data_IF_574403515177
#
_entry.id   IF_574403515177
#
_cell.length_a   1.000
_cell.length_b   1.000
_cell.length_c   1.000
_cell.angle_alpha   90.00
_cell.angle_beta   90.00
_cell.angle_gamma   90.00
#
_symmetry.space_group_name_H-M   'P 1'
#
loop_
_entity.id
_entity.type
_entity.pdbx_description
1 polymer ?
#
# COMPACT_ATOMS: atom_id res chain seq x y z
N UNK A 1 -1.23 20.65 -12.66
CA UNK A 1 -2.82 19.63 -12.62
C UNK A 1 -2.79 18.55 -12.64
N UNK A 2 -3.26 18.10 -11.60
CA UNK A 2 -3.60 16.71 -11.25
C UNK A 2 -4.49 15.68 -12.19
N UNK A 3 -4.53 14.75 -13.01
CA UNK A 3 -5.63 14.32 -14.04
C UNK A 3 -6.82 13.82 -13.10
N UNK A 4 -7.95 14.71 -13.85
CA UNK A 4 -9.20 14.47 -12.83
C UNK A 4 -9.51 12.72 -12.80
N UNK A 5 -8.90 11.87 -13.69
CA UNK A 5 -9.57 10.13 -13.31
C UNK A 5 -8.03 9.41 -13.20
N UNK A 6 -7.28 9.94 -12.05
CA UNK A 6 -6.14 9.45 -11.62
C UNK A 6 -5.97 9.74 -10.25
N UNK A 7 -5.19 8.91 -9.39
CA UNK A 7 -5.84 8.81 -7.96
C UNK A 7 -3.73 8.66 -7.30
N UNK A 8 -3.42 10.02 -6.89
CA UNK A 8 -1.87 10.47 -7.33
C UNK A 8 -1.19 11.07 -5.57
N UNK A 9 -0.07 9.91 -5.49
CA UNK A 9 0.57 10.04 -4.51
C UNK A 9 1.93 11.15 -4.50
N UNK A 10 2.58 12.03 -3.71
CA UNK A 10 3.79 12.65 -3.76
C UNK A 10 4.32 12.41 -2.78
N UNK A 11 5.66 11.46 -2.89
CA UNK A 11 6.48 10.91 -1.94
C UNK A 11 7.43 12.42 -1.85
N UNK A 12 7.78 13.11 -0.66
CA UNK A 12 8.82 14.57 -0.21
C UNK A 12 9.66 14.04 1.34
N UNK A 13 11.16 14.72 0.96
CA UNK A 13 11.49 14.46 2.02
C UNK A 13 11.06 15.48 3.36
N UNK A 14 10.18 15.96 2.85
CA UNK A 14 9.70 17.32 3.77
C UNK A 14 10.86 18.42 4.03
N UNK A 15 11.45 18.95 3.80
CA UNK A 15 12.52 19.60 3.31
C UNK A 15 12.32 21.07 2.26
N UNK A 16 11.63 20.71 1.67
CA UNK A 16 11.01 21.86 0.90
C UNK A 16 9.22 21.59 0.99
N UNK A 17 8.35 22.11 1.71
CA UNK A 17 7.02 22.52 1.06
C UNK A 17 6.49 22.76 -0.59
N UNK A 18 5.77 21.79 -0.46
CA UNK A 18 5.07 22.19 -1.75
C UNK A 18 4.10 22.78 -2.11
N UNK A 19 3.49 23.59 -2.89
CA UNK A 19 2.62 24.86 -2.80
C UNK A 19 1.89 24.81 -3.89
N UNK A 20 0.78 25.11 -4.36
CA UNK A 20 -0.09 25.14 -5.02
C UNK A 20 -0.60 23.77 -5.47
N UNK A 21 -0.62 22.78 -4.44
CA UNK A 21 -0.86 21.19 -5.06
C UNK A 21 -2.57 21.08 -4.50
N UNK A 22 -3.18 20.57 -5.55
CA UNK A 22 -4.77 20.28 -5.42
C UNK A 22 -5.04 19.39 -4.60
N UNK A 23 -6.16 19.83 -3.68
CA UNK A 23 -6.97 19.12 -2.86
C UNK A 23 -7.50 17.76 -3.42
N UNK A 24 -7.24 17.36 -4.08
CA UNK A 24 -7.91 16.12 -5.52
C UNK A 24 -6.56 15.05 -4.88
N UNK A 25 -5.07 15.53 -4.37
CA UNK A 25 -3.85 14.32 -4.26
C UNK A 25 -4.53 13.33 -3.38
N UNK A 26 -4.11 12.44 -3.74
CA UNK A 26 -4.48 11.20 -2.58
C UNK A 26 -3.99 11.29 -1.60
N UNK A 27 -2.44 11.42 -1.53
CA UNK A 27 -1.54 11.48 0.02
C UNK A 27 -0.37 12.76 -0.39
N UNK A 28 0.49 12.64 0.51
CA UNK A 28 1.86 13.14 0.86
C UNK A 28 2.53 11.98 1.48
N UNK A 29 3.19 11.55 1.04
CA UNK A 29 4.06 10.73 1.88
C UNK A 29 5.53 11.32 1.96
N UNK A 30 5.46 11.46 3.51
CA UNK A 30 6.65 12.07 3.82
C UNK A 30 7.42 11.46 4.93
N UNK A 31 8.53 10.86 5.39
CA UNK A 31 9.17 10.28 6.44
C UNK A 31 9.73 10.70 7.43
N UNK A 32 9.41 10.31 8.72
CA UNK A 32 9.62 10.45 9.98
C UNK A 32 11.01 9.34 10.29
N UNK A 33 12.33 9.45 9.87
CA UNK A 33 12.97 8.52 10.35
C UNK A 33 13.61 8.12 11.77
N UNK A 34 13.31 9.16 12.74
CA UNK A 34 13.49 8.92 13.98
C UNK A 34 12.75 9.34 14.95
N UNK A 35 12.54 9.17 16.22
CA UNK A 35 11.79 9.79 17.04
C UNK A 35 12.37 11.49 17.30
N UNK A 36 13.61 11.45 17.44
CA UNK A 36 14.14 13.06 17.80
C UNK A 36 14.91 13.16 16.19
N UNK A 37 15.44 14.71 16.69
CA UNK A 37 16.34 15.32 15.40
C UNK A 37 17.72 14.79 15.31
N UNK A 38 18.35 14.03 16.77
CA UNK A 38 19.75 12.93 16.56
C UNK A 38 19.51 11.79 15.48
N UNK A 39 18.03 10.69 15.67
CA UNK A 39 18.26 9.77 14.34
C UNK A 39 18.01 10.36 13.61
N UNK A 40 17.08 10.75 13.10
CA UNK A 40 16.06 11.49 11.82
C UNK A 40 17.16 11.93 11.28
N UNK A 41 17.80 12.89 11.49
CA UNK A 41 19.22 13.68 10.87
C UNK A 41 20.33 12.94 10.23
N UNK A 42 21.16 12.13 11.56
CA UNK A 42 21.68 10.85 11.34
C UNK A 42 21.43 9.90 10.20
N UNK A 43 19.97 9.81 10.16
CA UNK A 43 19.66 8.48 8.98
C UNK A 43 19.45 9.73 7.41
N UNK A 44 18.87 11.01 7.83
CA UNK A 44 19.35 12.06 6.74
C UNK A 44 19.89 12.20 5.97
N UNK A 45 20.97 12.83 6.75
CA UNK A 45 22.60 13.90 6.89
C UNK A 45 21.89 15.02 6.83
N UNK A 46 21.05 15.81 6.87
CA UNK A 46 20.61 17.12 7.13
C UNK A 46 19.85 17.78 8.27
N UNK A 47 21.10 18.59 8.89
CA UNK A 47 21.24 18.70 10.00
C UNK A 47 19.90 20.35 10.12
N UNK A 48 18.85 19.87 11.18
CA UNK A 48 17.65 20.93 11.43
C UNK A 48 16.47 20.61 10.44
N UNK A 49 16.80 19.22 10.17
CA UNK A 49 15.65 18.48 9.11
C UNK A 49 14.08 18.25 9.73
N UNK A 50 14.61 17.07 11.12
CA UNK A 50 13.62 16.63 11.42
C UNK A 50 12.56 17.84 11.49
N UNK A 51 12.45 19.05 12.49
CA UNK A 51 11.70 20.25 12.87
C UNK A 51 11.10 20.52 11.57
N UNK A 52 12.02 20.55 10.73
CA UNK A 52 11.98 21.31 9.38
C UNK A 52 10.36 20.44 8.50
N UNK A 53 10.61 19.12 8.66
CA UNK A 53 9.60 18.00 8.50
C UNK A 53 8.53 17.89 8.96
N UNK A 54 8.78 18.38 9.93
CA UNK A 54 6.97 18.21 11.16
C UNK A 54 6.75 19.51 10.92
N UNK A 55 7.43 20.39 11.02
CA UNK A 55 6.39 21.95 10.27
C UNK A 55 5.61 21.75 9.08
N UNK A 56 6.60 21.27 7.97
CA UNK A 56 6.23 20.61 6.51
C UNK A 56 4.88 19.81 6.44
N UNK A 57 4.74 18.94 7.20
CA UNK A 57 3.69 17.99 7.65
C UNK A 57 2.47 18.65 8.26
N UNK A 58 2.61 19.63 9.28
CA UNK A 58 1.34 20.37 9.71
C UNK A 58 0.76 21.51 9.12
N UNK A 59 1.70 22.06 8.05
CA UNK A 59 1.10 22.39 6.97
C UNK A 59 0.54 22.04 6.08
N UNK A 60 1.13 21.29 5.70
CA UNK A 60 -0.34 20.10 4.80
C UNK A 60 -1.23 19.54 5.04
N UNK A 61 -1.28 18.97 6.89
CA UNK A 61 -2.34 18.84 7.19
C UNK A 61 -3.40 20.26 7.49
N UNK A 62 -3.08 20.95 7.48
CA UNK A 62 -3.30 22.72 7.58
C UNK A 62 -4.58 22.71 6.63
N UNK A 63 -3.93 22.51 5.51
CA UNK A 63 -4.51 22.68 3.91
C UNK A 63 -5.10 21.68 3.63
N UNK A 64 -5.65 20.89 4.47
CA UNK A 64 -6.56 19.82 3.81
C UNK A 64 -6.00 18.35 3.31
N UNK A 65 -4.50 18.47 3.01
CA UNK A 65 -4.00 17.48 2.43
C UNK A 65 -3.52 16.29 3.59
N UNK A 66 -4.18 14.78 3.07
CA UNK A 66 -3.94 13.91 3.97
C UNK A 66 -2.61 13.89 3.59
N UNK A 67 -1.87 12.97 4.79
CA UNK A 67 -0.10 13.04 4.94
C UNK A 67 0.14 11.55 5.50
N UNK A 68 0.94 10.54 4.95
CA UNK A 68 1.33 9.92 5.16
C UNK A 68 2.78 9.41 6.03
N UNK A 69 2.79 8.77 7.08
CA UNK A 69 4.31 8.83 7.17
C UNK A 69 4.96 7.18 6.65
N UNK A 70 6.24 8.25 6.41
CA UNK A 70 7.02 6.92 5.17
C UNK A 70 8.36 6.48 5.88
N UNK A 71 8.59 5.69 7.51
CA UNK A 71 9.95 6.28 7.97
C UNK A 71 10.72 4.21 7.42
N UNK A 72 11.72 4.63 6.82
CA UNK A 72 12.75 3.65 6.63
C UNK A 72 13.44 2.85 7.63
N UNK A 73 13.00 1.49 7.73
CA UNK A 73 13.46 0.49 9.56
C UNK A 73 15.30 0.34 9.20
N UNK A 74 16.07 0.68 10.10
CA UNK A 74 17.16 0.48 9.83
C UNK A 74 17.80 0.23 11.34
N UNK A 75 19.12 -0.90 11.01
CA UNK A 75 19.82 -1.25 11.94
C UNK A 75 19.74 0.17 13.40
N UNK A 76 20.24 1.07 13.20
CA UNK A 76 19.54 2.53 13.99
C UNK A 76 18.46 2.72 15.01
N UNK A 77 17.57 2.66 14.02
CA UNK A 77 16.04 3.03 14.31
C UNK A 77 14.78 1.98 14.86
N UNK A 78 15.50 0.51 14.83
CA UNK A 78 14.67 -0.57 14.68
C UNK A 78 13.62 -0.24 16.25
N UNK A 79 14.43 0.54 17.19
CA UNK A 79 14.12 0.75 18.45
C UNK A 79 13.31 1.60 19.04
N UNK A 80 12.86 2.88 17.50
CA UNK A 80 11.88 3.89 17.56
C UNK A 80 10.28 3.74 16.96
N UNK A 81 10.34 2.38 16.84
CA UNK A 81 9.01 2.52 15.93
C UNK A 81 7.97 3.17 16.52
N UNK A 82 7.36 2.51 17.83
CA UNK A 82 6.39 2.85 18.71
C UNK A 82 6.75 4.39 19.05
N UNK A 83 7.45 4.85 19.25
CA UNK A 83 7.83 6.79 19.14
C UNK A 83 7.47 7.26 17.88
N UNK A 84 7.92 7.06 16.58
CA UNK A 84 7.44 7.27 15.71
C UNK A 84 6.28 7.25 15.16
N UNK A 85 5.48 6.53 15.40
CA UNK A 85 4.24 5.71 15.04
C UNK A 85 3.64 7.12 15.83
N UNK A 86 3.58 6.95 17.27
CA UNK A 86 3.62 8.15 18.52
C UNK A 86 3.46 9.21 17.39
N UNK A 87 4.39 9.55 16.90
CA UNK A 87 4.54 11.03 16.22
C UNK A 87 3.43 11.40 15.88
N UNK A 88 3.42 10.24 14.46
CA UNK A 88 2.27 10.29 13.06
C UNK A 88 1.07 10.48 13.46
N UNK A 89 0.81 9.76 14.64
CA UNK A 89 -0.62 9.87 15.40
C UNK A 89 -0.83 11.14 16.01
N UNK A 90 -0.07 11.29 16.06
CA UNK A 90 -0.05 12.87 17.32
C UNK A 90 -0.24 13.64 16.16
N UNK A 91 0.15 14.19 15.26
CA UNK A 91 0.05 15.02 14.11
C UNK A 91 -1.43 14.72 13.18
N UNK A 92 -1.65 14.17 13.65
CA UNK A 92 -2.89 13.54 12.94
C UNK A 92 -2.73 13.15 11.19
N UNK A 93 -1.44 12.55 11.17
CA UNK A 93 -1.62 11.89 10.10
C UNK A 93 -2.28 10.80 9.54
N UNK A 94 -2.87 10.45 8.29
CA UNK A 94 -3.77 9.52 8.14
C UNK A 94 -3.54 7.80 8.20
N UNK A 95 -1.69 8.02 8.24
CA UNK A 95 -1.02 5.83 7.72
C UNK A 95 -0.28 6.23 8.12
N UNK A 96 0.46 5.16 8.45
CA UNK A 96 2.26 4.91 8.62
C UNK A 96 2.45 3.78 7.82
N UNK A 97 3.20 3.53 7.41
CA UNK A 97 3.96 2.15 6.47
C UNK A 97 5.41 2.28 6.52
N UNK A 98 5.45 1.63 6.99
CA UNK A 98 7.19 1.26 7.62
C UNK A 98 7.82 -0.07 6.10
N UNK A 99 8.83 1.07 5.88
CA UNK A 99 9.62 0.25 4.80
C UNK A 99 11.11 -0.60 5.21
N UNK A 100 11.11 -1.21 4.71
CA UNK A 100 12.37 -2.22 5.38
C UNK A 100 13.53 -1.26 4.54
N UNK A 101 14.80 -1.14 5.13
CA UNK A 101 15.88 -0.75 4.61
C UNK A 101 16.23 -2.05 3.72
N UNK A 102 16.88 -2.01 2.32
CA UNK A 102 16.84 -3.33 1.22
C UNK A 102 18.36 -2.46 0.24
N UNK A 103 18.99 -3.37 0.14
CA UNK A 103 20.18 -3.07 -0.38
C UNK A 103 19.73 -2.62 -2.17
N UNK A 104 19.91 -1.63 -2.68
CA UNK A 104 19.43 -0.92 -3.66
C UNK A 104 21.02 -0.08 -4.32
N UNK A 105 21.25 0.25 -5.50
CA UNK A 105 22.17 1.26 -5.91
C UNK A 105 23.44 1.56 -5.11
N UNK A 106 23.48 2.46 -4.58
CA UNK A 106 25.19 2.83 -3.89
C UNK A 106 24.76 2.11 -2.33
N UNK A 107 23.51 1.36 -2.09
CA UNK A 107 23.60 0.63 -0.77
C UNK A 107 24.64 -0.49 -1.13
N UNK A 108 24.53 -1.25 -2.31
CA UNK A 108 24.81 -2.28 -2.79
C UNK A 108 25.79 -2.79 -2.12
N UNK A 109 26.75 -1.64 -2.35
CA UNK A 109 28.18 -1.44 -1.58
C UNK A 109 28.75 -0.52 -0.43
N UNK A 110 27.89 -0.08 0.12
CA UNK A 110 27.88 0.57 1.38
C UNK A 110 27.62 -0.21 2.63
N UNK A 111 26.10 -0.71 2.40
CA UNK A 111 25.35 -1.55 3.72
C UNK A 111 26.23 -1.98 4.59
N UNK A 112 26.98 -2.62 4.27
CA UNK A 112 27.76 -4.14 5.23
C UNK A 112 28.99 -3.20 5.69
N UNK A 113 29.60 -2.15 5.27
CA UNK A 113 30.19 -1.32 5.85
C UNK A 113 29.40 -0.38 7.24
N UNK A 114 28.09 0.16 7.01
CA UNK A 114 27.38 1.20 7.80
C UNK A 114 26.32 0.05 8.80
N UNK A 115 25.96 -1.02 8.46
CA UNK A 115 25.19 -1.69 9.36
C UNK A 115 23.32 -1.19 9.06
N UNK A 116 23.21 -0.92 8.17
CA UNK A 116 21.93 -0.01 7.96
C UNK A 116 20.58 -0.85 7.64
N UNK A 117 21.32 -2.58 7.26
CA UNK A 117 20.21 -3.45 7.37
C UNK A 117 20.25 -3.91 9.00
N UNK A 118 18.81 -3.90 9.22
CA UNK A 118 18.25 -4.27 10.57
C UNK A 118 18.60 -6.10 10.75
N UNK A 119 19.03 -6.38 11.71
CA UNK A 119 19.39 -7.94 12.37
C UNK A 119 17.66 -8.06 12.56
N UNK A 120 17.91 -9.37 12.09
CA UNK A 120 16.50 -10.39 12.43
C UNK A 120 16.07 -9.94 14.02
N UNK A 121 16.40 -10.34 14.91
CA UNK A 121 16.37 -10.03 16.41
C UNK A 121 15.86 -8.28 16.40
N UNK A 122 16.61 -7.38 15.90
CA UNK A 122 16.17 -5.93 15.90
C UNK A 122 14.91 -5.89 14.56
N UNK A 123 14.96 -6.69 14.06
CA UNK A 123 13.70 -6.51 12.92
C UNK A 123 12.18 -7.14 14.09
N UNK A 124 12.57 -8.16 14.86
CA UNK A 124 11.33 -8.73 16.05
C UNK A 124 10.77 -7.55 16.89
N UNK A 125 12.20 -6.79 17.15
CA UNK A 125 11.83 -5.95 18.64
C UNK A 125 10.69 -4.73 17.75
N UNK A 126 11.69 -4.14 16.07
CA UNK A 126 10.44 -3.55 15.58
C UNK A 126 9.15 -3.67 15.26
N UNK A 127 8.79 -4.87 14.78
CA UNK A 127 7.73 -5.89 14.66
C UNK A 127 6.90 -5.56 15.88
N UNK A 128 7.00 -5.83 17.31
CA UNK A 128 6.79 -5.50 18.39
C UNK A 128 6.14 -4.30 18.75
N UNK A 129 7.39 -3.38 18.80
CA UNK A 129 6.55 -1.70 18.52
C UNK A 129 5.68 -1.33 17.72
N UNK A 130 5.63 -1.65 16.72
CA UNK A 130 4.67 -1.10 15.46
C UNK A 130 3.25 -2.23 15.43
N UNK A 131 3.63 -3.38 16.73
CA UNK A 131 2.26 -3.84 16.77
C UNK A 131 1.32 -3.04 17.84
N UNK A 132 2.36 -2.61 19.12
CA UNK A 132 2.11 -2.08 20.59
C UNK A 132 1.27 -0.70 19.70
N UNK A 133 2.00 0.09 19.00
CA UNK A 133 1.67 1.76 18.31
C UNK A 133 0.38 1.22 17.61
N UNK A 134 0.26 0.33 16.70
CA UNK A 134 -1.20 -0.19 16.02
C UNK A 134 -2.32 -0.16 17.26
N UNK A 135 -2.08 -0.64 18.13
CA UNK A 135 -3.60 -0.74 19.56
C UNK A 135 -3.24 0.42 20.36
N UNK A 136 -2.06 1.09 20.59
CA UNK A 136 -2.54 2.21 21.39
C UNK A 136 -2.64 3.38 20.99
N UNK A 137 -2.27 3.44 19.57
CA UNK A 137 -2.55 4.71 18.46
C UNK A 137 -3.84 4.39 17.70
N UNK A 138 -4.90 4.19 18.27
CA UNK A 138 -6.45 4.25 17.67
C UNK A 138 -6.40 4.95 16.45
N UNK A 139 -6.24 6.07 16.50
CA UNK A 139 -6.59 6.98 15.53
C UNK A 139 -6.31 7.07 14.07
N UNK A 140 -5.38 5.84 13.97
CA UNK A 140 -4.44 5.33 13.03
C UNK A 140 -5.30 4.04 12.59
N UNK A 141 -6.13 3.35 13.09
CA UNK A 141 -6.77 2.21 12.97
C UNK A 141 -6.07 0.93 12.46
N UNK A 142 -6.71 0.17 10.90
CA UNK A 142 -6.38 -0.72 10.32
C UNK A 142 -4.96 0.02 9.43
N UNK A 143 -4.57 1.02 9.37
CA UNK A 143 -3.56 1.90 8.58
C UNK A 143 -2.15 1.67 9.18
N UNK A 144 -1.58 0.87 10.28
CA UNK A 144 -0.24 0.94 10.39
C UNK A 144 0.30 -0.58 10.10
N UNK A 145 0.97 -0.58 9.08
CA UNK A 145 2.25 -1.51 8.86
C UNK A 145 3.18 -1.38 8.10
N UNK A 146 3.56 -2.26 6.96
CA UNK A 146 4.52 -1.86 6.59
C UNK A 146 4.03 -1.89 5.13
N UNK A 147 5.03 -0.82 4.29
CA UNK A 147 4.77 -0.50 3.29
C UNK A 147 5.89 -1.53 1.77
N UNK A 148 7.01 -1.70 2.25
CA UNK A 148 7.90 -2.74 1.27
C UNK A 148 7.03 -4.56 1.92
N UNK A 149 7.52 -5.28 0.94
CA UNK A 149 7.13 -6.59 0.98
C UNK A 149 8.08 -7.22 1.69
N UNK A 150 8.11 -7.90 2.80
CA UNK A 150 8.20 -8.34 3.59
C UNK A 150 8.00 -10.26 3.76
N UNK A 151 8.81 -10.91 3.87
CA UNK A 151 8.62 -12.15 3.90
C UNK A 151 7.58 -12.64 5.31
N UNK A 152 6.73 -13.61 5.32
CA UNK A 152 5.55 -13.66 6.06
C UNK A 152 6.54 -14.32 7.45
N UNK A 153 7.49 -15.50 6.92
CA UNK A 153 7.81 -16.28 7.81
C UNK A 153 9.13 -15.65 8.27
N UNK A 154 9.26 -14.35 8.10
CA UNK A 154 10.10 -14.22 8.85
C UNK A 154 9.39 -13.10 10.45
N UNK A 155 7.93 -12.79 10.46
CA UNK A 155 7.76 -13.02 12.07
C UNK A 155 6.01 -12.82 11.69
N UNK A 156 5.92 -14.00 12.18
CA UNK A 156 4.02 -14.42 11.94
C UNK A 156 3.03 -13.26 12.31
N UNK A 157 3.21 -12.79 13.64
CA UNK A 157 2.55 -11.47 14.22
C UNK A 157 2.44 -10.24 12.76
N UNK A 158 3.25 -10.53 11.99
CA UNK A 158 2.79 -9.39 10.86
C UNK A 158 1.32 -9.73 10.37
N UNK A 159 1.21 -11.21 10.20
CA UNK A 159 -0.09 -12.18 9.36
C UNK A 159 -1.50 -11.60 10.66
N UNK A 160 -0.87 -11.92 11.60
CA UNK A 160 -2.17 -12.09 12.75
C UNK A 160 -2.66 -10.63 12.74
N UNK A 161 -1.62 -9.59 12.64
CA UNK A 161 -2.00 -8.31 13.11
C UNK A 161 -2.62 -7.45 11.68
N UNK A 162 -2.69 -7.83 10.81
CA UNK A 162 -2.67 -7.52 9.45
C UNK A 162 -1.85 -6.34 8.98
N UNK A 163 -0.42 -6.89 9.11
CA UNK A 163 0.79 -5.48 9.09
C UNK A 163 1.67 -5.89 7.79
N UNK A 164 1.05 -6.72 7.30
CA UNK A 164 1.88 -7.51 5.86
C UNK A 164 1.85 -6.12 5.04
N UNK A 165 2.62 -6.48 4.00
CA UNK A 165 2.46 -5.86 2.48
C UNK A 165 3.59 -7.09 1.42
N UNK A 166 3.05 -7.16 0.48
CA UNK A 166 3.64 -7.98 -0.65
C UNK A 166 3.73 -7.13 -1.80
N UNK A 167 4.46 -8.03 -2.42
CA UNK A 167 5.41 -6.90 -4.35
C UNK A 167 4.26 -7.34 -5.27
N UNK A 168 3.71 -6.21 -5.91
CA UNK A 168 3.03 -6.29 -7.02
C UNK A 168 3.64 -5.96 -8.26
N UNK A 169 5.09 -5.96 -7.91
CA UNK A 169 6.37 -5.84 -9.40
C UNK A 169 5.77 -6.60 -10.46
N UNK A 170 5.49 -5.84 -11.50
CA UNK A 170 6.00 -6.64 -13.03
C UNK A 170 3.75 -7.20 -12.97
N UNK A 171 3.12 -7.34 -11.85
CA UNK A 171 2.07 -7.80 -12.45
C UNK A 171 0.74 -6.85 -11.86
N UNK A 172 0.90 -5.76 -11.22
CA UNK A 172 0.03 -4.64 -10.85
C UNK A 172 0.95 -3.56 -10.54
N UNK A 173 2.33 -3.57 -11.01
CA UNK A 173 3.10 -2.11 -10.74
C UNK A 173 4.02 -1.92 -11.15
N UNK A 174 4.62 -1.29 -12.09
CA UNK A 174 5.69 -0.78 -13.00
C UNK A 174 6.38 0.67 -12.77
N UNK A 175 7.63 0.76 -12.77
CA UNK A 175 8.15 2.34 -12.89
C UNK A 175 8.64 3.38 -14.19
N UNK A 176 8.71 4.23 -14.27
CA UNK A 176 8.99 4.68 -14.92
C UNK A 176 9.85 5.97 -15.00
N UNK A 177 11.21 5.69 -15.20
CA UNK A 177 12.53 6.63 -14.84
C UNK A 177 11.92 7.78 -15.64
N UNK A 178 12.60 9.40 -15.55
CA UNK A 178 12.91 10.26 -15.56
C UNK A 178 13.94 10.34 -17.46
N UNK A 179 14.11 9.34 -17.35
CA UNK A 179 14.66 8.71 -18.85
C UNK A 179 13.34 8.39 -19.73
N UNK A 180 12.28 8.20 -19.58
CA UNK A 180 11.26 7.71 -19.98
C UNK A 180 11.63 6.01 -20.16
N UNK A 181 12.87 5.44 -19.06
CA UNK A 181 12.78 4.02 -19.35
C UNK A 181 11.52 3.44 -17.96
N UNK A 182 10.84 2.17 -18.80
CA UNK A 182 10.02 1.48 -18.52
C UNK A 182 10.74 0.36 -17.53
N UNK A 183 10.37 0.13 -16.62
CA UNK A 183 11.20 -0.76 -15.49
C UNK A 183 9.80 -1.37 -14.95
N UNK A 184 9.89 -2.68 -14.75
CA UNK A 184 9.15 -3.42 -13.28
C UNK A 184 8.57 -2.86 -12.00
N UNK A 185 10.22 -2.38 -11.68
CA UNK A 185 9.98 -1.96 -9.92
C UNK A 185 11.00 -0.71 -10.10
N UNK A 186 10.87 0.21 -9.50
CA UNK A 186 11.56 1.73 -9.45
C UNK A 186 13.36 1.46 -9.02
N UNK A 187 14.05 -0.19 -8.55
CA UNK A 187 15.08 -0.49 -8.30
C UNK A 187 15.69 -1.10 -8.99
N UNK A 188 14.90 -1.96 -10.09
CA UNK A 188 15.28 -2.83 -11.03
C UNK A 188 15.96 -2.56 -12.29
N UNK A 189 16.92 -2.62 -12.38
CA UNK A 189 18.12 -1.98 -13.49
C UNK A 189 17.93 -2.50 -14.89
N UNK A 190 16.65 -3.57 -14.90
CA UNK A 190 15.94 -3.84 -16.29
C UNK A 190 15.20 -3.20 -16.89
N UNK A 191 15.52 -2.56 -18.43
CA UNK A 191 14.70 -1.61 -19.06
C UNK A 191 13.97 -2.96 -19.99
N UNK A 192 12.47 -2.68 -20.06
CA UNK A 192 11.54 -3.52 -21.08
C UNK A 192 10.84 -2.40 -22.08
N UNK A 193 11.07 -0.92 -22.06
CA UNK A 193 10.74 -0.35 -23.34
C UNK A 193 10.97 1.00 -22.79
N UNK A 194 10.83 1.86 -23.73
CA UNK A 194 11.26 3.34 -23.60
C UNK A 194 10.00 4.11 -23.86
N UNK A 195 9.56 4.96 -23.02
CA UNK A 195 8.53 5.98 -23.82
C UNK A 195 8.79 7.63 -24.10
N UNK A 196 8.48 8.28 -25.09
CA UNK A 196 7.01 7.73 -25.81
C UNK A 196 6.93 6.81 -26.87
N UNK A 197 8.22 6.47 -27.10
CA UNK A 197 8.15 5.59 -28.58
C UNK A 197 7.45 4.22 -28.49
N UNK A 198 7.06 3.72 -28.06
CA UNK A 198 6.55 2.84 -27.46
C UNK A 198 5.44 2.99 -26.08
N UNK A 199 3.92 2.10 -26.46
CA UNK A 199 2.63 2.74 -25.14
C UNK A 199 2.89 1.67 -24.05
N UNK A 200 2.81 2.18 -23.32
CA UNK A 200 2.78 1.38 -21.55
C UNK A 200 2.39 0.23 -22.07
N UNK A 201 1.13 0.08 -22.53
CA UNK A 201 0.08 -1.19 -22.83
C UNK A 201 0.70 -2.29 -23.63
N UNK A 202 1.85 -1.63 -24.73
CA UNK A 202 2.46 -2.64 -25.45
C UNK A 202 3.82 -3.23 -24.98
N UNK A 203 4.20 -2.50 -23.68
CA UNK A 203 5.33 -2.76 -23.42
C UNK A 203 4.82 -3.54 -22.09
N UNK A 204 4.17 -3.28 -21.64
CA UNK A 204 3.13 -4.32 -20.63
C UNK A 204 3.02 -5.83 -20.61
N UNK A 205 2.82 -6.12 -21.93
CA UNK A 205 2.12 -7.38 -22.96
C UNK A 205 3.76 -8.45 -23.43
N UNK A 206 4.61 -7.78 -23.10
CA UNK A 206 6.00 -8.51 -24.17
C UNK A 206 6.17 -9.50 -22.93
N UNK A 207 6.33 -10.35 -23.68
CA UNK A 207 7.40 -11.88 -23.20
C UNK A 207 7.98 -11.66 -22.62
N UNK A 208 8.66 -10.41 -22.77
CA UNK A 208 10.36 -10.75 -21.93
C UNK A 208 10.38 -10.10 -20.48
N UNK A 209 8.78 -9.92 -19.71
CA UNK A 209 8.19 -9.55 -18.68
C UNK A 209 8.12 -11.12 -17.96
N UNK A 210 8.01 -11.80 -18.60
CA UNK A 210 7.52 -13.25 -17.88
C UNK A 210 9.03 -13.78 -17.45
N UNK A 211 9.93 -13.11 -17.36
CA UNK A 211 11.33 -13.42 -16.73
C UNK A 211 11.01 -13.34 -15.31
N UNK A 212 10.09 -12.90 -14.95
CA UNK A 212 9.73 -12.14 -13.29
C UNK A 212 8.46 -12.77 -13.20
N UNK A 213 7.31 -12.77 -13.92
CA UNK A 213 5.95 -13.15 -13.77
C UNK A 213 5.66 -14.87 -13.70
N UNK A 214 6.36 -15.68 -14.42
CA UNK A 214 6.34 -17.12 -14.32
C UNK A 214 6.75 -17.58 -13.21
N UNK A 215 7.98 -17.04 -12.56
CA UNK A 215 8.25 -17.00 -11.15
C UNK A 215 9.29 -18.50 -10.93
N UNK A 216 9.66 -18.51 -12.19
CA UNK A 216 10.91 -19.84 -12.26
C UNK A 216 12.25 -19.42 -11.59
N UNK A 217 12.38 -18.07 -11.42
CA UNK A 217 13.52 -17.49 -10.75
C UNK A 217 13.51 -17.77 -9.03
N UNK A 218 12.26 -17.99 -8.53
CA UNK A 218 12.43 -18.30 -7.26
C UNK A 218 12.94 -19.44 -6.76
N UNK A 219 13.52 -19.10 -5.38
CA UNK A 219 14.53 -20.42 -5.28
C UNK A 219 13.92 -21.20 -4.09
N UNK A 220 14.77 -22.16 -3.25
CA UNK A 220 14.20 -22.48 -1.74
C UNK A 220 14.25 -21.41 -0.57
N UNK A 221 14.30 -21.24 -0.05
CA UNK A 221 12.76 -21.99 0.73
C UNK A 221 11.45 -21.79 0.06
N UNK A 222 11.09 -20.71 -0.34
CA UNK A 222 10.24 -19.87 -0.99
C UNK A 222 9.59 -20.67 -2.04
N UNK A 223 10.08 -21.29 -3.31
CA UNK A 223 9.69 -22.02 -4.16
C UNK A 223 8.76 -23.25 -3.90
N UNK A 224 9.01 -24.02 -2.96
CA UNK A 224 7.87 -25.21 -1.82
C UNK A 224 7.09 -24.61 -1.57
N UNK A 225 7.30 -23.35 -0.85
CA UNK A 225 6.15 -22.83 0.22
C UNK A 225 4.45 -22.37 -0.73
N UNK A 226 3.66 -22.82 -0.13
CA UNK A 226 2.28 -23.04 -0.24
C UNK A 226 1.58 -21.39 -0.32
N UNK A 227 2.81 -20.65 0.85
CA UNK A 227 1.95 -19.03 0.84
C UNK A 227 2.91 -18.20 -0.77
N UNK A 228 3.43 -18.65 -1.47
CA UNK A 228 4.27 -18.38 -3.02
C UNK A 228 3.02 -17.16 -3.11
N UNK A 229 2.54 -17.62 -3.51
CA UNK A 229 1.32 -16.03 -4.36
C UNK A 229 1.36 -15.36 -3.93
N UNK A 230 0.73 -15.43 -2.25
CA UNK A 230 0.44 -14.57 -1.34
C UNK A 230 1.58 -13.48 -1.01
N UNK A 231 2.94 -14.55 -0.64
CA UNK A 231 3.46 -13.26 0.03
C UNK A 231 4.80 -12.95 -1.17
N UNK A 232 4.96 -13.43 -2.20
CA UNK A 232 5.61 -13.87 -3.13
C UNK A 232 7.51 -13.68 -2.85
N UNK A 233 7.59 -14.24 -1.66
CA UNK A 233 8.75 -14.64 -1.23
C UNK A 233 9.40 -12.93 -0.87
N UNK A 234 8.55 -11.41 -0.66
CA UNK A 234 9.72 -10.55 -0.04
C UNK A 234 10.34 -9.50 -1.25
N UNK A 235 11.49 -8.46 -0.66
CA UNK A 235 12.20 -7.55 -1.99
C UNK A 235 12.90 -8.79 -3.01
N UNK A 236 12.22 -8.54 -3.67
CA UNK A 236 12.48 -8.63 -5.14
C UNK A 236 14.60 -7.84 -5.03
N UNK A 237 14.36 -6.96 -4.55
CA UNK A 237 15.69 -6.13 -5.30
C UNK A 237 16.93 -6.41 -3.88
N UNK A 238 17.22 -7.05 -4.51
CA UNK A 238 18.71 -7.40 -3.54
C UNK A 238 20.05 -7.57 -4.95
N UNK A 239 21.18 -6.35 -4.35
CA UNK A 239 21.80 -6.06 -5.73
C UNK A 239 23.30 -6.48 -5.38
N UNK A 240 23.03 -7.42 -4.14
CA UNK A 240 23.93 -8.63 -4.06
C UNK A 240 24.13 -9.84 -4.03
N UNK A 241 22.44 -10.51 -4.83
CA UNK A 241 22.19 -11.83 -5.75
C UNK A 241 23.31 -11.10 -6.93
N UNK A 242 23.36 -12.44 -7.17
CA UNK A 242 23.78 -13.20 -8.92
C UNK A 242 22.99 -13.50 -10.05
N UNK A 243 21.81 -13.16 -9.44
CA UNK A 243 20.61 -13.29 -10.19
C UNK A 243 19.92 -12.35 -10.34
N UNK A 244 18.81 -12.08 -11.68
CA UNK A 244 18.37 -10.71 -12.08
C UNK A 244 17.37 -10.44 -11.18
N UNK A 245 16.63 -11.43 -10.17
CA UNK A 245 15.65 -11.95 -9.42
C UNK A 245 15.93 -12.73 -7.93
N UNK A 246 15.53 -12.90 -7.01
CA UNK A 246 16.05 -13.61 -5.96
C UNK A 246 15.00 -13.15 -4.89
N UNK A 247 14.57 -14.14 -3.87
CA UNK A 247 13.59 -14.26 -2.52
C UNK A 247 14.52 -13.38 -1.74
N UNK A 248 13.92 -12.70 -1.05
CA UNK A 248 14.50 -11.66 0.24
C UNK A 248 15.54 -12.48 0.78
N UNK A 249 16.68 -11.41 0.89
CA UNK A 249 17.49 -11.73 1.02
C UNK A 249 17.60 -12.12 3.08
N UNK A 250 16.55 -11.84 4.03
CA UNK A 250 16.39 -12.31 5.26
C UNK A 250 16.30 -13.88 5.24
N UNK A 251 15.82 -14.85 4.20
CA UNK A 251 14.61 -16.19 4.31
C UNK A 251 15.94 -16.85 3.19
N UNK A 252 16.69 -16.38 2.47
CA UNK A 252 17.63 -17.44 1.79
C UNK A 252 18.40 -18.58 2.94
N UNK A 253 19.00 -19.30 2.18
CA UNK A 253 19.05 -20.82 3.25
C UNK A 253 18.53 -21.10 4.26
N UNK A 254 17.45 -20.68 4.64
CA UNK A 254 16.28 -21.45 5.96
C UNK A 254 15.99 -22.44 5.33
N UNK A 255 15.71 -23.69 6.28
CA UNK A 255 15.23 -25.08 6.00
C UNK A 255 14.03 -25.56 5.53
N UNK A 256 13.37 -24.70 6.13
CA UNK A 256 11.53 -24.68 4.98
C UNK A 256 11.11 -23.32 5.57
N UNK A 257 10.17 -22.85 4.68
CA UNK A 257 8.93 -22.13 5.24
C UNK A 257 8.51 -22.59 6.31
N UNK A 258 7.80 -21.38 7.06
CA UNK A 258 7.01 -21.54 8.42
C UNK A 258 5.52 -22.45 8.14
N UNK A 259 5.86 -23.89 8.08
CA UNK A 259 4.00 -24.49 7.69
C UNK A 259 2.95 -24.24 8.23
N UNK A 260 3.34 -23.21 9.27
CA UNK A 260 2.26 -23.18 10.47
C UNK A 260 1.43 -22.07 10.27
N UNK A 261 2.43 -21.31 9.44
CA UNK A 261 1.28 -19.80 8.71
C UNK A 261 0.28 -20.08 7.88
N UNK A 262 0.63 -21.05 6.98
CA UNK A 262 -0.69 -21.59 5.82
C UNK A 262 -2.09 -21.53 6.53
N UNK A 263 -2.65 -21.92 7.35
CA UNK A 263 -3.55 -22.07 8.01
C UNK A 263 -4.11 -20.70 8.40
N UNK A 264 -3.63 -19.84 8.73
CA UNK A 264 -3.87 -18.53 9.01
C UNK A 264 -4.30 -17.56 8.01
N UNK A 265 -3.21 -17.75 6.61
CA UNK A 265 -3.18 -16.55 5.56
C UNK A 265 -5.09 -17.20 4.88
N UNK A 266 -5.28 -18.42 4.91
CA UNK A 266 -6.45 -19.10 4.33
C UNK A 266 -7.37 -18.58 5.19
N UNK A 267 -7.95 -18.45 6.38
CA UNK A 267 -8.93 -17.49 6.69
C UNK A 267 -9.11 -15.89 6.05
N UNK A 268 -8.35 -15.25 5.54
CA UNK A 268 -8.45 -13.92 4.96
C UNK A 268 -9.52 -13.98 3.46
N UNK A 269 -10.45 -15.41 3.55
CA UNK A 269 -11.08 -15.17 2.30
C UNK A 269 -12.22 -14.00 2.48
N UNK A 270 -12.95 -12.75 1.67
CA UNK A 270 -13.66 -11.99 1.80
C UNK A 270 -14.72 -12.35 2.46
N UNK A 271 -15.02 -11.87 3.62
CA UNK A 271 -16.16 -12.28 4.76
C UNK A 271 -17.12 -11.69 4.02
N UNK A 272 -18.17 -12.92 3.12
CA UNK A 272 -19.46 -12.36 2.37
C UNK A 272 -20.29 -11.75 3.27
N UNK A 273 -20.07 -10.35 3.81
CA UNK A 273 -21.27 -10.46 4.65
C UNK A 273 -22.06 -9.28 3.74
N UNK A 274 -23.26 -9.86 3.66
CA UNK A 274 -24.21 -9.11 3.69
C UNK A 274 -24.71 -8.62 5.18
N UNK A 275 -24.51 -7.52 5.59
CA UNK A 275 -24.97 -7.15 7.08
C UNK A 275 -26.19 -6.87 7.12
N UNK A 276 -26.63 -7.40 8.24
CA UNK A 276 -28.22 -7.32 8.95
C UNK A 276 -29.06 -6.26 8.70
N UNK A 277 -28.25 -5.53 8.36
CA UNK A 277 -29.27 -3.90 8.24
C UNK A 277 -28.55 -3.36 6.80
N UNK A 278 -29.54 -2.29 6.17
CA UNK A 278 -29.23 -1.92 5.25
C UNK A 278 -28.70 -0.55 5.27
N UNK A 279 -27.87 -0.13 4.60
CA UNK A 279 -26.31 1.13 4.91
C UNK A 279 -26.58 2.26 4.50
N UNK A 280 -26.32 3.31 4.97
CA UNK A 280 -26.36 4.52 4.57
C UNK A 280 -25.21 5.07 4.44
N UNK A 281 -24.63 5.44 2.79
CA UNK A 281 -23.59 5.66 2.45
C UNK A 281 -23.36 6.89 1.72
N UNK A 282 -22.19 7.70 1.51
CA UNK A 282 -21.79 8.76 0.61
C UNK A 282 -20.54 8.05 -0.68
N UNK A 283 -20.50 8.74 -1.82
CA UNK A 283 -19.23 8.53 -2.25
C UNK A 283 -17.83 9.01 -1.76
N UNK A 284 -16.79 8.26 -1.94
CA UNK A 284 -15.95 8.61 -0.91
C UNK A 284 -15.32 10.23 -1.92
N UNK A 285 -14.25 11.56 -1.13
CA UNK A 285 -14.12 12.03 -1.98
C UNK A 285 -13.05 11.55 -2.96
N UNK A 286 -12.50 10.56 -3.08
CA UNK A 286 -11.66 9.97 -4.06
C UNK A 286 -12.22 9.16 -5.17
N UNK A 287 -13.47 9.25 -4.95
CA UNK A 287 -13.98 8.11 -5.61
C UNK A 287 -14.63 8.71 -7.51
N UNK A 288 -13.85 8.00 -8.26
CA UNK A 288 -13.96 8.44 -9.78
C UNK A 288 -13.80 7.11 -10.76
N UNK A 289 -15.20 8.12 -11.37
CA UNK A 289 -15.57 6.69 -12.65
C UNK A 289 -14.78 7.24 -13.55
N UNK A 290 -14.18 5.91 -14.82
CA UNK A 290 -13.13 6.40 -15.97
C UNK A 290 -13.61 5.46 -17.06
N UNK A 291 -14.21 6.10 -18.81
CA UNK A 291 -15.02 4.72 -19.20
C UNK A 291 -13.70 5.37 -20.52
N UNK A 292 -12.66 6.03 -20.11
CA UNK A 292 -11.57 6.37 -21.80
C UNK A 292 -11.42 4.91 -22.65
N UNK A 293 -11.41 3.88 -21.45
CA UNK A 293 -10.98 2.70 -21.98
C UNK A 293 -11.90 1.87 -22.24
N UNK A 294 -11.91 0.82 -23.12
CA UNK A 294 -12.93 -0.26 -23.25
C UNK A 294 -13.42 -0.75 -22.14
N UNK A 295 -12.53 -1.05 -21.32
CA UNK A 295 -12.61 -1.39 -20.01
C UNK A 295 -13.09 -0.11 -19.12
N UNK A 296 -13.95 -0.16 -17.95
CA UNK A 296 -14.41 0.59 -16.97
C UNK A 296 -14.04 0.44 -15.32
N UNK A 297 -13.50 1.12 -15.49
CA UNK A 297 -12.86 1.74 -14.21
C UNK A 297 -13.73 2.45 -13.18
N UNK A 298 -13.67 1.99 -11.73
CA UNK A 298 -13.72 2.47 -10.63
C UNK A 298 -11.96 2.97 -9.78
N UNK A 299 -11.88 4.07 -10.25
CA UNK A 299 -10.68 4.74 -9.25
C UNK A 299 -11.48 5.28 -7.53
N UNK A 300 -10.30 4.34 -6.79
CA UNK A 300 -10.14 4.96 -5.40
C UNK A 300 -9.21 5.66 -5.25
N UNK A 301 -9.27 5.98 -3.97
CA UNK A 301 -7.63 6.79 -3.43
C UNK A 301 -6.38 6.15 -3.40
N UNK A 302 -6.94 4.69 -3.37
CA UNK A 302 -5.42 3.63 -3.34
C UNK A 302 -5.24 2.54 -4.32
N UNK A 303 -6.55 2.51 -5.44
CA UNK A 303 -6.70 1.49 -6.08
C UNK A 303 -7.78 1.51 -7.06
N UNK A 304 -8.04 1.03 -8.44
CA UNK A 304 -8.78 0.74 -9.62
C UNK A 304 -9.44 -0.31 -9.28
N UNK A 305 -10.53 -0.71 -9.50
CA UNK A 305 -11.07 -1.77 -9.76
C UNK A 305 -12.28 -1.99 -11.13
N UNK A 306 -11.89 -3.02 -12.09
CA UNK A 306 -12.59 -2.95 -12.95
C UNK A 306 -13.72 -3.45 -13.13
N UNK A 307 -14.78 -2.22 -13.64
CA UNK A 307 -16.52 -2.89 -13.71
C UNK A 307 -16.90 -3.20 -14.26
N UNK A 308 -17.72 -4.17 -14.84
CA UNK A 308 -19.04 -4.52 -15.85
C UNK A 308 -20.04 -3.38 -15.62
N UNK A 309 -20.76 -3.39 -16.75
CA UNK A 309 -21.66 -2.64 -17.18
C UNK A 309 -22.69 -2.26 -16.06
N UNK A 310 -23.53 -3.47 -15.14
CA UNK A 310 -23.84 -3.08 -14.30
C UNK A 310 -23.56 -2.48 -13.20
N UNK A 311 -21.74 -2.72 -12.84
CA UNK A 311 -21.08 -2.00 -11.74
C UNK A 311 -21.59 -0.52 -11.82
N UNK A 312 -21.20 -0.67 -13.44
CA UNK A 312 -21.07 1.05 -13.69
C UNK A 312 -22.07 1.78 -13.64
N UNK A 313 -22.95 1.35 -14.04
CA UNK A 313 -24.67 1.68 -13.65
C UNK A 313 -25.07 1.88 -12.01
N UNK A 314 -24.39 1.04 -11.27
CA UNK A 314 -24.70 1.29 -9.82
C UNK A 314 -23.92 2.32 -9.56
N UNK A 315 -22.54 2.00 -9.82
CA UNK A 315 -21.74 2.68 -9.23
C UNK A 315 -21.80 4.50 -10.23
N UNK A 316 -22.19 4.52 -11.25
CA UNK A 316 -22.73 6.04 -11.62
C UNK A 316 -24.22 6.51 -10.89
N UNK A 317 -25.02 5.56 -10.11
CA UNK A 317 -26.15 6.17 -9.26
C UNK A 317 -25.89 6.78 -8.06
N UNK A 318 -24.79 5.87 -7.53
CA UNK A 318 -24.28 6.13 -6.31
C UNK A 318 -23.50 7.79 -6.44
N UNK A 319 -22.38 8.22 -7.65
CA UNK A 319 -21.53 9.25 -7.77
C UNK A 319 -22.70 10.48 -7.95
N UNK A 320 -23.84 10.27 -8.71
CA UNK A 320 -24.80 11.39 -8.81
C UNK A 320 -25.65 12.29 -7.49
N UNK A 321 -25.42 11.15 -6.39
CA UNK A 321 -26.07 11.03 -4.96
C UNK A 321 -25.41 11.97 -3.79
N UNK A 322 -25.82 12.89 -3.23
CA UNK A 322 -24.76 13.24 -1.65
C UNK A 322 -25.04 12.04 -1.12
N UNK A 323 -26.04 11.42 -0.28
CA UNK A 323 -25.95 10.35 0.13
C UNK A 323 -27.44 9.26 -0.18
N UNK A 324 -26.78 8.28 0.12
CA UNK A 324 -27.54 6.89 -0.54
C UNK A 324 -27.85 6.12 0.21
N UNK A 325 -28.85 5.70 0.44
CA UNK A 325 -29.67 4.69 1.54
C UNK A 325 -29.50 3.34 0.59
N UNK A 326 -29.14 2.37 0.61
CA UNK A 326 -28.80 1.13 0.30
C UNK A 326 -30.01 0.29 0.04
N UNK A 327 -31.53 0.57 0.66
CA UNK A 327 -32.48 -0.09 0.37
C UNK A 327 -33.45 0.34 -0.78
N UNK A 328 -33.10 1.89 -1.25
CA UNK A 328 -33.56 2.83 -2.26
C UNK A 328 -32.65 2.33 -3.58
N UNK A 329 -31.68 1.92 -3.23
CA UNK A 329 -30.26 1.80 -4.67
C UNK A 329 -30.79 0.24 -4.85
N UNK A 330 -31.37 -0.64 -3.93
CA UNK A 330 -31.51 -2.20 -4.36
C UNK A 330 -32.97 -1.95 -4.72
N UNK A 331 -33.94 -1.36 -4.64
CA UNK A 331 -35.29 -1.11 -5.04
C UNK A 331 -34.99 -0.55 -6.62
N UNK A 332 -34.22 0.79 -7.04
CA UNK A 332 -33.68 1.32 -7.80
C UNK A 332 -33.36 -0.08 -8.90
N UNK A 333 -32.51 -1.11 -8.73
CA UNK A 333 -32.13 -2.40 -9.79
C UNK A 333 -32.70 -3.65 -9.62
N UNK A 334 -33.79 -3.53 -8.35
CA UNK A 334 -34.35 -5.24 -8.31
C UNK A 334 -34.79 -5.92 -9.27
N UNK A 335 -35.48 -4.90 -10.50
CA UNK A 335 -35.76 -6.56 -11.55
C UNK A 335 -34.72 -6.59 -12.31
N UNK A 336 -33.74 -6.19 -12.21
CA UNK A 336 -32.43 -6.51 -12.69
C UNK A 336 -31.72 -7.39 -12.50
N UNK A 337 -31.01 -6.72 -11.07
CA UNK A 337 -30.41 -7.43 -10.13
C UNK A 337 -30.73 -8.31 -8.52
N UNK A 338 -30.54 -9.49 -7.97
CA UNK A 338 -30.86 -9.60 -6.98
C UNK A 338 -30.51 -8.88 -6.27
N UNK A 339 -31.46 -8.30 -4.84
CA UNK A 339 -31.12 -7.95 -3.56
C UNK A 339 -29.45 -7.97 -3.27
N UNK A 340 -29.30 -9.73 -3.04
CA UNK A 340 -27.56 -9.86 -2.54
C UNK A 340 -26.63 -9.30 -2.97
N UNK A 341 -26.80 -8.71 -5.01
CA UNK A 341 -25.91 -8.48 -5.54
C UNK A 341 -25.39 -7.80 -5.18
N UNK A 342 -26.41 -6.53 -5.29
CA UNK A 342 -26.25 -4.97 -4.78
C UNK A 342 -25.68 -4.75 -3.35
N UNK A 343 -26.01 -5.72 -2.94
CA UNK A 343 -25.56 -5.59 -1.44
C UNK A 343 -24.27 -5.86 -1.29
N UNK A 344 -23.85 -6.96 -2.09
CA UNK A 344 -22.54 -7.52 -2.22
C UNK A 344 -21.69 -6.41 -2.37
N UNK A 345 -21.76 -6.03 -3.99
CA UNK A 345 -21.72 -4.57 -4.24
C UNK A 345 -21.09 -3.68 -3.41
N UNK A 346 -22.31 -3.11 -2.42
CA UNK A 346 -21.72 -1.99 -2.29
C UNK A 346 -20.86 -2.40 -0.72
N UNK A 347 -21.12 -3.53 0.22
CA UNK A 347 -19.63 -3.60 0.95
C UNK A 347 -18.54 -3.93 -0.18
N UNK A 348 -18.62 -4.34 -0.84
CA UNK A 348 -17.14 -4.21 -2.06
C UNK A 348 -16.42 -2.81 -2.05
N UNK A 349 -17.92 -1.79 -2.47
CA UNK A 349 -17.56 -0.48 -2.68
C UNK A 349 -16.72 0.07 -1.18
N UNK A 350 -17.64 -0.42 -0.21
CA UNK A 350 -16.75 0.19 0.64
C UNK A 350 -15.65 -0.47 1.15
N UNK A 351 -15.39 -1.84 1.00
CA UNK A 351 -14.13 -2.19 1.37
C UNK A 351 -12.98 -1.62 0.09
N UNK A 352 -13.21 -1.06 -0.70
CA UNK A 352 -12.17 -0.56 -1.71
C UNK A 352 -11.75 1.09 -1.21
N UNK A 353 -13.10 1.77 0.09
CA UNK A 353 -13.11 3.02 0.21
C UNK A 353 -13.42 3.82 -0.90
N UNK A 354 -14.43 3.08 -1.67
CA UNK A 354 -14.98 4.09 -2.52
C UNK A 354 -16.48 4.61 -1.89
N UNK A 355 -16.50 4.22 -0.80
CA UNK A 355 -17.67 5.17 -0.30
C UNK A 355 -17.52 5.36 1.27
N UNK A 356 -18.11 6.06 1.89
CA UNK A 356 -17.98 6.63 3.69
C UNK A 356 -19.74 6.18 3.89
N UNK A 357 -18.95 4.83 4.90
CA UNK A 357 -20.37 4.35 5.80
C UNK A 357 -20.63 5.44 6.67
N UNK A 358 -21.90 6.13 6.63
CA UNK A 358 -22.56 7.31 7.56
C UNK A 358 -23.61 6.84 8.40
N UNK A 359 -24.35 5.31 8.76
CA UNK A 359 -25.41 5.41 9.39
C UNK A 359 -25.63 3.67 8.42
N UNK A 360 -26.89 3.07 9.56
CA UNK A 360 -27.07 2.29 8.76
C UNK A 360 -28.87 2.01 9.14
N UNK A 361 -30.04 1.14 8.54
CA UNK A 361 -31.30 1.40 8.46
C UNK A 361 -31.23 0.06 9.36
N UNK A 362 -32.24 0.34 10.83
CA UNK A 362 -32.61 -0.52 11.39
C UNK A 362 -33.99 -1.25 11.68
N UNK A 363 -34.30 -2.40 10.75
CA UNK A 363 -35.64 -2.66 10.43
C UNK A 363 -36.19 -2.54 11.98
N UNK A 364 -37.23 -1.34 11.54
CA UNK A 364 -38.59 -1.74 12.94
C UNK A 364 -39.13 -3.38 12.98
N UNK A 365 -38.57 -3.73 13.92
CA UNK A 365 -39.18 -5.09 14.11
C UNK A 365 -40.96 -4.91 13.76
N UNK A 366 -41.72 -5.91 13.05
CA UNK A 366 -43.19 -5.41 12.64
C UNK A 366 -43.80 -5.58 14.42
#
# INVERSE_FOLDING_TARGET
MLSEHSSVTIVTNGLRRLKGISNKLACFGVPIHGANAETHEFLNQSNGSFQKTLATIRHYLIEGHDVRCIPVLTGYNYDQMYNIIGIAASLGMESIYVDRYEDGGIGAVNSRGYRLKPTREQFHIAVGQIIQAKHDFTVLGWRVGFGTAIPYCLDERMIIEGITSNCGVGTYFCAINPKGEFRMCNQSQLVFGTLPNEPIEAIWNKPTLDIFRDLSWVSEPCKSCELLLDCTGGCKVDSNCSNKFCIDYAVRGLSKPVAELVAKVQHRKPTEMNPASYRIFRPNRYMRITTRYPEKFLVTRYQTVKLDETALEMAQAIQSEAVINEQALVARFIERIEEHETRLFVSKMLQVNALDLIGEVHHAAP
#
